data_IF_610693821587
#
_entry.id   IF_610693821587
#
_cell.length_a   1.000
_cell.length_b   1.000
_cell.length_c   1.000
_cell.angle_alpha   90.00
_cell.angle_beta   90.00
_cell.angle_gamma   90.00
#
_symmetry.space_group_name_H-M   'P 1'
#
loop_
_entity.id
_entity.type
_entity.pdbx_description
1 polymer ?
#
# COMPACT_ATOMS: atom_id res chain seq x y z
N UNK A 1 34.93 28.36 5.58
CA UNK A 1 33.77 28.60 4.50
C UNK A 1 34.13 28.27 3.17
N UNK A 2 33.51 27.61 2.35
CA UNK A 2 32.00 27.36 2.34
C UNK A 2 31.93 26.33 1.12
N UNK A 3 31.80 24.64 1.85
CA UNK A 3 30.46 24.62 0.98
C UNK A 3 31.03 24.19 -0.75
N UNK A 4 30.87 22.97 -1.55
CA UNK A 4 30.63 22.64 -2.30
C UNK A 4 30.28 21.15 -2.47
N UNK A 5 28.99 20.63 -2.14
CA UNK A 5 28.28 19.85 -2.98
C UNK A 5 28.61 18.48 -3.22
N UNK A 6 28.17 17.81 -2.16
CA UNK A 6 28.37 16.61 -2.73
C UNK A 6 28.27 15.94 -4.68
N UNK A 7 28.32 14.60 -5.07
CA UNK A 7 28.50 14.22 -5.74
C UNK A 7 26.99 13.85 -6.49
N UNK A 8 26.24 14.45 -7.93
CA UNK A 8 25.10 13.63 -8.19
C UNK A 8 24.36 12.33 -8.34
N UNK A 9 23.17 12.26 -8.30
CA UNK A 9 22.35 11.29 -8.42
C UNK A 9 22.83 10.09 -9.30
N UNK A 10 23.03 9.34 -8.04
CA UNK A 10 23.03 7.78 -8.47
C UNK A 10 21.51 7.27 -7.90
N UNK A 11 20.44 7.37 -9.04
CA UNK A 11 19.48 6.95 -9.41
C UNK A 11 19.38 6.43 -10.70
N UNK A 12 20.09 5.63 -11.46
CA UNK A 12 19.89 4.62 -12.51
C UNK A 12 19.39 3.47 -12.02
N UNK A 13 18.38 3.26 -11.22
CA UNK A 13 17.45 2.70 -11.17
C UNK A 13 15.61 2.71 -11.79
N UNK A 14 15.73 3.09 -13.19
CA UNK A 14 14.34 2.13 -13.86
C UNK A 14 13.84 0.82 -13.26
N UNK A 15 14.50 -0.04 -12.03
CA UNK A 15 13.28 -0.81 -11.78
C UNK A 15 12.20 -0.67 -11.72
N UNK A 16 11.39 -1.26 -12.21
CA UNK A 16 9.94 -1.40 -11.77
C UNK A 16 9.80 -1.31 -10.49
N UNK A 17 9.72 -0.46 -9.64
CA UNK A 17 10.19 -0.27 -8.50
C UNK A 17 8.65 -0.36 -7.84
N UNK A 18 8.45 -1.75 -6.85
CA UNK A 18 7.60 -2.27 -6.73
C UNK A 18 7.03 -1.30 -5.71
N UNK A 19 5.70 -0.45 -6.45
CA UNK A 19 5.32 0.25 -5.24
C UNK A 19 3.54 -0.02 -4.42
N UNK A 20 4.11 1.06 -2.96
CA UNK A 20 2.81 0.67 -2.10
C UNK A 20 1.52 1.78 -2.24
N UNK A 21 0.71 1.20 -3.01
CA UNK A 21 -0.97 1.90 -3.18
C UNK A 21 -1.97 1.66 -1.64
N UNK A 22 -1.68 2.78 -1.19
CA UNK A 22 -2.79 3.00 -0.12
C UNK A 22 -3.76 3.84 -0.22
N UNK A 23 -4.96 3.16 -0.54
CA UNK A 23 -6.62 3.58 -0.56
C UNK A 23 -6.96 3.71 0.42
N UNK A 24 -6.50 5.33 1.26
CA UNK A 24 -7.31 5.63 1.97
C UNK A 24 -7.50 7.22 2.39
N UNK A 25 -8.55 7.66 3.63
CA UNK A 25 -8.70 9.24 3.12
C UNK A 25 -8.16 9.28 5.05
N UNK A 26 -7.33 8.96 5.43
CA UNK A 26 -6.34 8.92 6.75
C UNK A 26 -5.11 9.23 6.18
N UNK A 27 -4.87 9.89 6.55
CA UNK A 27 -3.50 10.90 6.41
C UNK A 27 -2.31 10.62 7.40
N UNK A 28 -3.18 10.65 8.33
CA UNK A 28 -1.93 10.29 9.95
C UNK A 28 -1.38 8.72 9.74
N UNK A 29 -2.35 7.81 9.29
CA UNK A 29 -2.03 6.46 8.74
C UNK A 29 -1.01 6.70 7.69
N UNK A 30 -1.73 7.41 6.37
CA UNK A 30 -0.86 6.92 5.50
C UNK A 30 0.76 7.66 5.97
N UNK A 31 0.97 8.69 6.32
CA UNK A 31 1.97 8.88 6.70
C UNK A 31 3.15 7.66 7.82
N UNK A 32 2.25 7.18 8.39
CA UNK A 32 3.33 5.69 9.38
C UNK A 32 3.52 4.82 7.80
N UNK A 33 3.01 4.57 7.23
CA UNK A 33 2.98 3.44 6.27
C UNK A 33 4.07 3.96 5.27
N UNK A 34 3.63 5.33 4.80
CA UNK A 34 5.08 6.09 4.28
C UNK A 34 6.58 5.91 5.01
N UNK A 35 6.19 6.16 5.81
CA UNK A 35 7.89 5.95 6.92
C UNK A 35 8.22 4.48 6.64
N UNK A 36 7.56 3.58 7.14
CA UNK A 36 7.86 2.33 7.00
C UNK A 36 8.41 1.62 5.76
N UNK A 37 7.14 2.54 4.33
CA UNK A 37 7.73 1.91 3.07
C UNK A 37 9.46 2.46 2.53
N UNK A 38 9.49 3.74 2.74
CA UNK A 38 10.92 4.85 2.95
C UNK A 38 11.62 4.24 3.26
N UNK A 39 11.63 3.42 4.79
CA UNK A 39 12.59 2.62 5.23
C UNK A 39 12.87 1.74 4.93
N UNK A 40 12.17 0.48 3.96
CA UNK A 40 12.58 -0.38 3.28
C UNK A 40 12.45 -0.03 1.60
N UNK A 41 13.25 0.98 1.32
CA UNK A 41 13.30 1.79 0.01
C UNK A 41 12.00 1.41 -1.11
N UNK A 42 11.12 1.06 -0.55
CA UNK A 42 10.04 1.02 -1.38
C UNK A 42 9.23 2.37 -1.53
N UNK A 43 8.82 3.00 -2.93
CA UNK A 43 8.01 3.53 -3.31
C UNK A 43 6.47 4.11 -2.75
N UNK A 44 6.28 4.68 -1.82
CA UNK A 44 4.57 5.06 -1.47
C UNK A 44 3.91 5.52 -2.32
N UNK A 45 2.43 5.50 -2.91
CA UNK A 45 1.70 6.20 -3.16
C UNK A 45 0.01 6.57 -2.59
N UNK A 46 -0.04 7.20 -2.00
CA UNK A 46 -1.62 7.74 -1.52
C UNK A 46 -2.48 7.81 -2.37
N UNK A 47 -3.67 7.13 -2.61
CA UNK A 47 -4.47 7.42 -3.54
C UNK A 47 -5.53 7.02 -3.24
N UNK A 48 -6.45 8.45 -3.44
CA UNK A 48 -7.93 8.62 -3.28
C UNK A 48 -8.91 7.76 -4.29
N UNK A 49 -8.84 7.56 -5.46
CA UNK A 49 -9.23 6.49 -6.32
C UNK A 49 -8.30 5.63 -7.38
N UNK A 50 -8.83 4.28 -7.43
CA UNK A 50 -7.70 3.90 -8.72
C UNK A 50 -7.65 4.56 -9.71
N UNK A 51 -5.99 4.80 -9.76
CA UNK A 51 -5.60 5.89 -11.15
C UNK A 51 -5.96 5.16 -12.22
N UNK A 52 -6.09 6.08 -13.33
CA UNK A 52 -6.21 5.17 -14.97
C UNK A 52 -4.68 5.48 -15.66
N UNK A 53 -3.72 5.96 -14.84
CA UNK A 53 -2.18 5.44 -15.38
C UNK A 53 -1.39 5.49 -14.42
N UNK A 54 -1.10 4.55 -14.59
CA UNK A 54 -0.63 4.30 -13.45
C UNK A 54 1.54 3.95 -13.74
N UNK A 55 2.05 5.24 -13.33
CA UNK A 55 4.01 5.10 -13.41
C UNK A 55 4.74 4.02 -12.61
N UNK A 56 4.17 3.19 -11.96
CA UNK A 56 4.79 2.15 -11.56
C UNK A 56 3.88 1.06 -11.00
N UNK A 57 4.14 -0.53 -11.18
CA UNK A 57 3.45 -1.26 -10.89
C UNK A 57 3.48 -1.46 -9.29
N UNK A 58 2.38 -1.29 -8.43
CA UNK A 58 2.01 -2.23 -7.03
C UNK A 58 2.15 -3.48 -7.39
N UNK A 59 3.12 -3.14 -6.29
CA UNK A 59 3.20 -4.86 -5.29
C UNK A 59 2.47 -5.03 -4.11
N UNK A 60 1.78 -3.89 -3.40
CA UNK A 60 1.27 -4.32 -2.14
C UNK A 60 0.16 -3.11 -2.75
N UNK A 61 -1.24 -3.32 -2.53
CA UNK A 61 -2.84 -2.71 -2.87
C UNK A 61 -3.00 -2.77 -1.55
N UNK A 62 -3.07 -1.75 -0.86
CA UNK A 62 -3.74 -1.34 0.45
C UNK A 62 -5.15 -0.56 0.81
N UNK A 63 -5.94 -1.21 1.00
CA UNK A 63 -7.16 -0.60 0.91
C UNK A 63 -7.67 -0.80 2.72
N UNK A 64 -8.45 0.33 2.98
CA UNK A 64 -9.32 1.26 4.01
C UNK A 64 -10.40 0.84 4.31
N UNK A 65 -10.81 -0.50 4.77
CA UNK A 65 -12.24 -0.57 5.03
C UNK A 65 -13.49 0.47 5.93
N UNK A 66 -12.48 1.21 6.58
CA UNK A 66 -13.00 2.21 7.54
C UNK A 66 -13.81 3.28 6.63
N UNK A 67 -13.17 3.78 5.67
CA UNK A 67 -13.16 4.93 4.98
C UNK A 67 -13.74 4.79 3.26
N UNK A 68 -13.39 3.37 2.72
CA UNK A 68 -13.47 2.88 1.22
C UNK A 68 -14.06 1.37 1.45
N UNK A 69 -14.84 0.88 2.39
CA UNK A 69 -15.20 -0.60 2.29
C UNK A 69 -16.53 -0.48 1.08
N UNK A 70 -17.10 0.08 0.72
CA UNK A 70 -18.00 0.31 -0.73
C UNK A 70 -16.98 0.31 -2.27
N UNK A 71 -16.08 0.46 -2.21
CA UNK A 71 -14.87 0.53 -3.01
C UNK A 71 -13.93 -0.60 -2.93
N UNK A 72 -13.95 -1.42 -1.79
CA UNK A 72 -12.76 -2.27 -1.50
C UNK A 72 -12.90 -3.41 -2.38
N UNK A 73 -14.21 -3.76 -2.65
CA UNK A 73 -14.69 -5.13 -3.56
C UNK A 73 -14.14 -4.63 -5.42
N UNK A 74 -14.56 -3.18 -5.70
CA UNK A 74 -13.94 -3.05 -7.08
C UNK A 74 -11.72 -2.86 -7.10
N UNK A 75 -11.86 -2.03 -6.30
CA UNK A 75 -10.23 -1.64 -5.81
C UNK A 75 -9.64 -3.94 -6.03
N UNK A 76 -10.21 -4.54 -5.24
CA UNK A 76 -10.05 -6.23 -5.47
C UNK A 76 -9.60 -6.39 -7.03
N UNK A 77 -11.33 -6.34 -7.49
CA UNK A 77 -11.06 -6.49 -9.30
C UNK A 77 -10.10 -5.71 -9.65
N UNK A 78 -10.30 -4.99 -9.70
CA UNK A 78 -9.15 -4.06 -10.19
C UNK A 78 -8.31 -4.39 -10.94
N UNK A 79 -7.62 -4.95 -9.24
CA UNK A 79 -6.32 -4.97 -9.03
C UNK A 79 -6.14 -6.35 -9.10
N UNK A 80 -6.75 -7.59 -9.44
CA UNK A 80 -6.71 -8.73 -9.74
C UNK A 80 -6.62 -9.02 -11.59
N UNK A 81 -6.92 -8.27 -12.17
CA UNK A 81 -7.38 -8.21 -13.95
C UNK A 81 -6.00 -6.96 -14.12
N UNK A 82 -5.97 -6.38 -13.66
CA UNK A 82 -4.74 -4.92 -14.01
C UNK A 82 -3.12 -5.90 -13.40
N UNK A 83 -3.05 -6.04 -12.42
CA UNK A 83 -2.13 -6.70 -11.49
C UNK A 83 -2.07 -7.88 -10.26
N UNK A 84 -2.09 -9.25 -11.26
CA UNK A 84 -2.50 -10.06 -10.41
C UNK A 84 -1.54 -10.78 -9.55
N UNK A 85 -0.05 -10.01 -9.53
CA UNK A 85 0.79 -10.36 -8.63
C UNK A 85 0.94 -9.81 -7.88
N UNK A 86 0.10 -8.59 -7.47
CA UNK A 86 0.23 -7.44 -6.24
C UNK A 86 -0.23 -8.09 -5.00
N UNK A 87 0.24 -8.28 -4.09
CA UNK A 87 -0.60 -8.29 -2.88
C UNK A 87 -1.80 -7.24 -2.38
N UNK A 88 -2.51 -7.82 -2.22
CA UNK A 88 -3.57 -6.86 -1.78
C UNK A 88 -3.98 -7.17 -0.27
N UNK A 89 -4.45 -5.83 0.40
CA UNK A 89 -4.27 -6.19 1.69
C UNK A 89 -5.34 -5.06 2.25
N UNK A 90 -6.56 -5.71 2.89
CA UNK A 90 -7.42 -4.79 3.44
C UNK A 90 -7.24 -4.82 4.67
N UNK A 91 -7.36 -3.66 5.17
CA UNK A 91 -7.59 -3.43 7.14
C UNK A 91 -9.01 -2.15 7.48
N UNK A 92 -9.44 -2.61 8.71
CA UNK A 92 -10.64 -2.18 8.99
C UNK A 92 -10.41 -2.61 11.03
N UNK A 93 -11.31 -1.03 10.96
CA UNK A 93 -11.47 -1.51 13.16
C UNK A 93 -11.86 -2.37 13.32
N UNK A 94 -11.65 -3.13 14.14
CA UNK A 94 -12.58 -4.62 14.69
C UNK A 94 -13.67 -4.65 15.05
N UNK A 95 -14.09 -3.76 15.02
CA UNK A 95 -16.24 -3.63 15.32
C UNK A 95 -16.90 -3.18 14.77
N UNK A 96 -15.99 -3.26 13.34
CA UNK A 96 -16.69 -3.58 12.22
C UNK A 96 -16.53 -5.29 11.10
N UNK A 97 -16.55 -6.49 12.11
CA UNK A 97 -16.22 -7.38 11.40
C UNK A 97 -17.04 -7.96 10.07
N UNK A 98 -18.62 -7.62 9.86
CA UNK A 98 -18.97 -7.55 8.87
C UNK A 98 -18.15 -6.92 7.49
N UNK A 99 -17.69 -5.80 7.65
CA UNK A 99 -16.40 -5.24 7.12
C UNK A 99 -15.35 -6.26 6.33
N UNK A 100 -15.12 -6.93 7.43
CA UNK A 100 -14.25 -7.76 7.28
C UNK A 100 -13.96 -9.25 6.52
N UNK A 101 -15.20 -9.70 6.82
CA UNK A 101 -16.07 -10.70 6.13
C UNK A 101 -16.05 -10.76 4.77
N UNK A 102 -16.90 -8.68 4.32
CA UNK A 102 -16.82 -8.47 2.85
C UNK A 102 -15.73 -8.40 2.20
N UNK A 103 -14.41 -8.05 2.96
CA UNK A 103 -12.90 -8.07 1.97
C UNK A 103 -12.59 -8.67 1.44
N UNK A 104 -12.90 -10.43 2.90
CA UNK A 104 -12.07 -11.56 2.63
C UNK A 104 -13.40 -12.63 1.26
N UNK A 105 -14.40 -12.03 1.14
CA UNK A 105 -15.20 -12.44 0.26
C UNK A 105 -14.80 -11.61 -1.06
N UNK A 106 -14.33 -10.91 -0.98
CA UNK A 106 -13.87 -9.76 -2.09
C UNK A 106 -12.72 -10.90 -2.59
N UNK A 107 -12.41 -11.76 -1.93
CA UNK A 107 -10.58 -12.38 -1.64
C UNK A 107 -9.41 -11.73 -2.41
N UNK A 108 -9.53 -10.56 -1.46
CA UNK A 108 -8.28 -10.43 -0.86
C UNK A 108 -7.30 -10.80 -0.17
N UNK A 109 -6.31 -10.59 -0.02
CA UNK A 109 -4.76 -12.15 -0.11
C UNK A 109 -4.52 -12.01 1.66
N UNK A 110 -4.50 -10.79 2.20
CA UNK A 110 -4.81 -10.71 3.43
C UNK A 110 -5.52 -9.41 4.12
N UNK A 111 -6.18 -9.77 5.03
CA UNK A 111 -7.69 -8.70 5.90
C UNK A 111 -6.92 -8.60 7.26
N UNK A 112 -6.93 -7.74 7.45
CA UNK A 112 -5.93 -7.58 8.56
C UNK A 112 -6.62 -6.80 9.95
N UNK A 113 -6.84 -6.19 11.12
CA UNK A 113 -7.34 -5.30 11.71
C UNK A 113 -6.79 -3.98 11.59
N UNK A 114 -6.72 -2.76 11.70
CA UNK A 114 -5.93 -1.68 11.96
C UNK A 114 -4.63 -1.44 13.10
N UNK A 115 -5.39 -2.13 14.21
CA UNK A 115 -4.42 -2.50 14.86
C UNK A 115 -3.04 -3.66 14.91
N UNK A 116 -3.48 -4.74 13.91
CA UNK A 116 -2.41 -5.74 13.61
C UNK A 116 -1.85 -5.24 11.98
N UNK A 117 -2.30 -4.30 11.42
CA UNK A 117 -1.69 -3.76 10.22
C UNK A 117 -0.53 -2.61 10.65
N UNK A 118 -1.13 -1.62 11.68
CA UNK A 118 0.01 -0.95 12.00
C UNK A 118 1.27 -2.02 13.12
N UNK A 119 1.08 -2.92 13.51
CA UNK A 119 1.98 -4.01 14.23
C UNK A 119 2.65 -4.65 12.99
N UNK A 120 2.28 -4.91 12.02
CA UNK A 120 2.91 -5.79 10.98
C UNK A 120 3.40 -4.81 9.89
N UNK A 121 3.51 -3.43 9.79
CA UNK A 121 4.07 -2.74 8.98
C UNK A 121 5.08 -2.73 8.76
N UNK A 122 5.91 -2.78 9.64
CA UNK A 122 7.50 -2.89 9.62
C UNK A 122 8.10 -4.17 8.80
N UNK A 123 7.31 -5.13 9.01
CA UNK A 123 7.60 -7.12 8.56
C UNK A 123 6.72 -7.00 7.18
N UNK A 124 5.99 -6.16 6.55
CA UNK A 124 5.61 -6.09 5.18
C UNK A 124 6.25 -5.58 4.78
N UNK A 125 7.02 -4.75 4.34
CA UNK A 125 7.70 -4.36 3.54
C UNK A 125 9.09 -4.62 3.29
N UNK A 126 9.43 -5.04 4.84
CA UNK A 126 10.97 -5.66 4.52
C UNK A 126 11.03 -7.39 3.67
N UNK A 127 10.14 -7.89 3.56
CA UNK A 127 9.81 -9.39 3.14
C UNK A 127 9.99 -9.00 1.50
N UNK A 128 10.23 -7.72 0.86
CA UNK A 128 10.69 -7.40 -0.46
C UNK A 128 12.61 -7.71 -1.10
N UNK A 129 12.92 -8.04 -0.10
CA UNK A 129 14.71 -8.05 -0.22
C UNK A 129 14.96 -9.37 -0.26
N UNK A 130 14.37 -10.50 -0.09
CA UNK A 130 14.66 -12.28 -0.43
C UNK A 130 13.96 -12.76 -1.83
#
# INVERSE_FOLDING_TARGET
MNDVSQPAADATNSDTAAAVWFFSGDLLFASRIRSAAERAGVPFALLGRWPDDAPSLPRWIIVDLSTRAGAAAEIRRLASETFPTAQTIAYGPHVQAQRLSQARQAGYDKVLTRGQFDAALPDIFTAADG
#
